data_IF_732184519631
#
_entry.id   IF_732184519631
#
_cell.length_a   1.000
_cell.length_b   1.000
_cell.length_c   1.000
_cell.angle_alpha   90.00
_cell.angle_beta   90.00
_cell.angle_gamma   90.00
#
_symmetry.space_group_name_H-M   'P 1'
#
loop_
_entity.id
_entity.type
_entity.pdbx_description
1 polymer ?
#
# COMPACT_ATOMS: atom_id res chain seq x y z
N UNK A 1 -18.07 28.71 7.03
CA UNK A 1 -16.87 27.64 7.32
C UNK A 1 -16.76 27.08 5.86
N UNK A 2 -15.78 26.82 5.83
CA UNK A 2 -14.76 26.28 4.76
C UNK A 2 -14.66 24.92 5.29
N UNK A 3 -15.12 23.48 4.25
CA UNK A 3 -15.49 22.55 4.71
C UNK A 3 -13.84 21.88 4.37
N UNK A 4 -13.48 20.92 4.82
CA UNK A 4 -12.34 20.17 4.95
C UNK A 4 -12.27 18.52 4.21
N UNK A 5 -11.41 17.73 3.42
CA UNK A 5 -11.32 17.11 2.80
C UNK A 5 -11.71 15.67 3.90
N UNK A 6 -12.51 14.88 4.10
CA UNK A 6 -12.82 13.95 4.93
C UNK A 6 -11.21 13.08 4.57
N UNK A 7 -10.87 13.19 3.54
CA UNK A 7 -9.85 11.35 3.41
C UNK A 7 -8.18 12.17 4.15
N UNK A 8 -7.44 12.84 3.46
CA UNK A 8 -6.66 13.54 3.71
C UNK A 8 -6.74 14.56 4.49
N UNK A 9 -7.68 15.38 5.26
CA UNK A 9 -7.93 16.48 6.20
C UNK A 9 -7.41 17.28 6.00
N UNK A 10 -6.05 17.63 5.21
CA UNK A 10 -5.59 19.22 4.97
C UNK A 10 -6.20 19.99 4.01
N UNK A 11 -6.97 19.40 2.56
CA UNK A 11 -7.29 19.96 1.77
C UNK A 11 -8.42 20.57 1.63
N UNK A 12 -8.81 22.45 2.07
CA UNK A 12 -10.26 22.89 1.85
C UNK A 12 -10.68 22.86 0.20
N UNK A 13 -12.12 22.45 0.44
CA UNK A 13 -12.72 22.15 -0.34
C UNK A 13 -13.62 23.76 -0.90
N UNK A 14 -12.95 24.14 -2.25
CA UNK A 14 -13.32 25.15 -2.48
C UNK A 14 -14.12 25.20 -3.89
N UNK A 15 -15.01 26.11 -4.63
CA UNK A 15 -15.56 25.90 -6.24
C UNK A 15 -16.73 25.11 -6.07
N UNK A 16 -16.28 24.21 -7.16
CA UNK A 16 -16.86 23.54 -7.54
C UNK A 16 -16.95 22.31 -6.94
N UNK A 17 -16.15 22.14 -5.62
CA UNK A 17 -15.70 21.14 -4.21
C UNK A 17 -16.91 21.39 -3.43
N UNK A 18 -16.78 22.16 -3.42
CA UNK A 18 -17.22 23.09 -2.00
C UNK A 18 -18.63 22.70 -1.16
N UNK A 19 -19.26 21.33 -2.10
CA UNK A 19 -20.57 20.55 -1.40
C UNK A 19 -19.71 19.36 -1.46
N UNK A 20 -19.08 18.74 -1.63
CA UNK A 20 -18.11 17.47 -1.83
C UNK A 20 -17.53 17.58 -0.27
N UNK A 21 -17.11 16.22 -0.10
CA UNK A 21 -16.82 15.68 1.12
C UNK A 21 -15.26 15.67 0.99
N UNK A 22 -14.71 14.86 -0.37
CA UNK A 22 -13.25 14.68 -0.84
C UNK A 22 -13.11 15.60 -1.65
N UNK A 23 -11.92 16.35 -1.67
CA UNK A 23 -10.86 16.66 -2.73
C UNK A 23 -10.56 15.92 -3.89
N UNK A 24 -10.47 16.63 -4.98
CA UNK A 24 -10.14 15.43 -6.53
C UNK A 24 -8.95 14.71 -6.15
N UNK A 25 -7.60 15.09 -5.52
CA UNK A 25 -6.40 14.00 -5.85
C UNK A 25 -7.17 13.01 -4.61
N UNK A 26 -7.63 12.86 -3.53
CA UNK A 26 -8.23 11.72 -2.66
C UNK A 26 -9.19 10.93 -3.62
N UNK A 27 -10.00 11.65 -4.67
CA UNK A 27 -11.04 10.63 -5.50
C UNK A 27 -10.19 9.63 -6.76
N UNK A 28 -8.91 10.60 -7.11
CA UNK A 28 -8.14 10.39 -8.07
C UNK A 28 -7.19 8.51 -7.05
N UNK A 29 -6.68 9.11 -6.11
CA UNK A 29 -5.76 8.61 -5.62
C UNK A 29 -7.03 6.92 -4.88
N UNK A 30 -8.41 7.37 -4.54
CA UNK A 30 -9.27 5.58 -4.23
C UNK A 30 -9.20 5.25 -5.59
N UNK A 31 -9.75 6.00 -6.96
CA UNK A 31 -10.11 5.24 -8.22
C UNK A 31 -8.52 4.62 -8.66
N UNK A 32 -7.36 5.00 -8.08
CA UNK A 32 -6.01 4.68 -8.43
C UNK A 32 -5.43 3.04 -7.64
N UNK A 33 -6.50 3.33 -6.56
CA UNK A 33 -6.06 2.06 -5.10
C UNK A 33 -7.41 0.70 -6.13
N UNK A 34 -8.34 1.62 -6.55
CA UNK A 34 -9.60 0.17 -6.56
C UNK A 34 -8.97 -0.23 -7.81
N UNK A 35 -8.55 0.38 -9.27
CA UNK A 35 -7.23 -0.23 -10.42
C UNK A 35 -6.41 -1.40 -10.18
N UNK A 36 -5.55 -0.76 -8.72
CA UNK A 36 -4.23 -1.21 -8.51
C UNK A 36 -5.32 -2.50 -8.00
N UNK A 37 -5.68 -2.76 -6.61
CA UNK A 37 -6.39 -4.00 -6.26
C UNK A 37 -7.09 -4.76 -7.73
N UNK A 38 -7.69 -4.36 -8.47
CA UNK A 38 -8.13 -5.25 -9.86
C UNK A 38 -6.91 -5.65 -10.46
N UNK A 39 -6.00 -5.06 -10.39
CA UNK A 39 -4.46 -5.26 -11.39
C UNK A 39 -4.19 -6.64 -10.45
N UNK A 40 -3.82 -6.91 -9.34
CA UNK A 40 -3.57 -7.65 -8.59
C UNK A 40 -4.41 -8.90 -8.09
N UNK A 41 -5.57 -8.64 -8.26
CA UNK A 41 -6.02 -9.77 -7.59
C UNK A 41 -6.52 -10.88 -8.91
N UNK A 42 -6.15 -10.76 -9.89
CA UNK A 42 -6.00 -12.35 -10.94
C UNK A 42 -4.44 -13.50 -10.69
N UNK A 43 -3.67 -12.04 -10.03
CA UNK A 43 -1.85 -12.78 -9.80
C UNK A 43 -2.18 -13.47 -8.55
N UNK A 44 -3.56 -13.48 -7.78
CA UNK A 44 -2.88 -14.12 -6.16
C UNK A 44 -3.28 -15.39 -6.25
N UNK A 45 -3.66 -16.55 -6.84
CA UNK A 45 -3.78 -17.59 -7.48
C UNK A 45 -2.53 -18.18 -7.78
N UNK A 46 -1.12 -17.64 -8.01
CA UNK A 46 -0.23 -18.05 -8.80
C UNK A 46 0.70 -17.92 -7.52
N UNK A 47 0.22 -17.30 -6.73
CA UNK A 47 1.37 -17.56 -4.96
C UNK A 47 0.64 -18.44 -4.33
N UNK A 48 -0.26 -19.01 -4.68
CA UNK A 48 -0.87 -20.16 -3.89
C UNK A 48 -0.05 -21.69 -4.42
N UNK A 49 0.29 -21.76 -5.60
CA UNK A 49 0.99 -22.99 -6.12
C UNK A 49 2.77 -22.87 -5.84
N UNK A 50 3.08 -21.79 -5.70
CA UNK A 50 4.23 -21.58 -5.27
C UNK A 50 4.82 -21.88 -3.73
N UNK A 51 3.71 -21.84 -2.73
CA UNK A 51 3.97 -22.10 -1.51
C UNK A 51 4.06 -23.87 -1.62
N UNK A 52 3.66 -25.04 -2.92
CA UNK A 52 4.22 -26.26 -2.73
C UNK A 52 5.41 -26.79 -3.24
N UNK A 53 5.85 -25.49 -3.49
CA UNK A 53 7.69 -27.13 -4.37
C UNK A 53 8.81 -26.09 -3.27
N UNK A 54 9.02 -25.32 -2.10
CA UNK A 54 10.29 -25.82 -1.91
C UNK A 54 10.32 -26.28 -0.74
N UNK A 55 10.64 -27.69 -0.51
CA UNK A 55 10.95 -28.53 0.10
C UNK A 55 12.39 -28.56 -0.05
N UNK A 56 13.04 -27.15 0.02
CA UNK A 56 14.87 -27.16 -0.06
C UNK A 56 15.43 -27.87 1.61
N UNK A 57 16.51 -28.18 1.20
CA UNK A 57 17.15 -28.61 2.57
C UNK A 57 16.98 -28.00 3.86
N UNK A 58 16.01 -28.45 5.02
CA UNK A 58 16.34 -27.27 6.05
C UNK A 58 17.45 -27.37 6.72
N UNK A 59 18.22 -25.91 6.53
CA UNK A 59 19.66 -25.58 7.23
C UNK A 59 19.09 -25.21 8.66
N UNK A 60 19.21 -26.40 9.85
CA UNK A 60 18.85 -26.19 10.97
C UNK A 60 20.01 -25.31 11.14
N UNK A 61 19.86 -24.33 11.08
CA UNK A 61 20.85 -22.97 11.80
C UNK A 61 19.19 -22.33 12.50
N UNK A 62 19.63 -21.35 13.30
CA UNK A 62 19.35 -20.68 14.60
C UNK A 62 19.10 -19.29 14.64
N UNK A 63 18.28 -19.07 13.11
CA UNK A 63 18.19 -17.76 12.98
C UNK A 63 16.78 -17.38 13.53
N UNK A 64 16.35 -16.66 14.47
CA UNK A 64 15.10 -15.81 14.93
C UNK A 64 14.66 -14.79 13.68
N UNK A 65 14.45 -15.83 12.60
CA UNK A 65 13.44 -15.36 11.86
C UNK A 65 12.25 -14.57 11.98
N UNK A 66 12.08 -13.31 12.60
CA UNK A 66 10.58 -13.22 12.63
C UNK A 66 9.97 -13.75 12.23
N UNK A 67 8.46 -14.50 12.39
CA UNK A 67 7.80 -15.36 12.10
C UNK A 67 6.78 -14.46 11.07
N UNK A 68 6.76 -14.25 9.95
CA UNK A 68 6.19 -13.99 9.01
C UNK A 68 5.31 -15.16 8.72
N UNK A 69 3.64 -14.91 8.30
CA UNK A 69 3.06 -15.86 7.71
C UNK A 69 3.58 -16.24 6.46
N UNK A 70 3.27 -17.67 6.24
CA UNK A 70 3.84 -18.18 4.80
C UNK A 70 2.79 -17.45 3.62
N UNK A 71 3.65 -17.30 2.44
CA UNK A 71 2.93 -16.48 1.54
C UNK A 71 1.90 -16.98 0.92
N UNK A 72 1.70 -18.14 1.01
CA UNK A 72 0.43 -18.96 0.41
C UNK A 72 -0.54 -18.98 1.81
N UNK A 73 -0.46 -18.65 3.22
CA UNK A 73 -1.25 -18.90 3.99
C UNK A 73 -1.79 -17.23 4.01
N UNK A 74 -1.18 -16.37 3.55
CA UNK A 74 -1.43 -14.78 3.80
C UNK A 74 -2.05 -14.60 2.23
N UNK A 75 -2.11 -15.26 1.20
CA UNK A 75 -2.74 -15.12 -0.18
C UNK A 75 -4.81 -15.96 0.55
N UNK A 76 -4.14 -17.33 1.10
CA UNK A 76 -5.40 -17.45 1.51
C UNK A 76 -6.38 -16.75 2.31
N UNK A 77 -6.07 -16.39 3.05
CA UNK A 77 -6.77 -14.72 3.76
C UNK A 77 -7.09 -13.93 3.01
N UNK A 78 -6.56 -13.38 2.01
CA UNK A 78 -7.11 -12.47 1.22
C UNK A 78 -8.34 -13.08 0.07
N UNK A 79 -8.64 -14.35 -0.40
CA UNK A 79 -9.45 -14.56 -0.84
C UNK A 79 -10.40 -15.04 -0.43
N UNK A 80 -9.84 -15.61 0.48
CA UNK A 80 -10.99 -16.39 1.85
C UNK A 80 -12.36 -15.39 2.16
N UNK A 81 -13.24 -16.23 3.45
CA UNK A 81 -13.94 -15.70 4.10
C UNK A 81 -13.31 -13.97 5.06
N UNK A 82 -13.96 -13.08 4.71
CA UNK A 82 -13.66 -12.18 5.48
C UNK A 82 -12.50 -11.01 4.48
N UNK A 83 -11.85 -11.92 4.00
CA UNK A 83 -10.58 -11.66 2.39
C UNK A 83 -11.55 -10.16 1.83
N UNK A 84 -10.29 -10.02 0.72
CA UNK A 84 -11.05 -8.66 -0.17
C UNK A 84 -12.39 -8.71 -1.02
N UNK A 85 -12.93 -10.04 -1.29
CA UNK A 85 -14.32 -9.93 -1.79
C UNK A 85 -15.50 -9.61 -1.14
N UNK A 86 -15.04 -10.32 0.26
CA UNK A 86 -16.27 -9.21 1.14
C UNK A 86 -15.71 -8.15 1.87
N UNK A 87 -14.65 -7.51 2.34
CA UNK A 87 -14.79 -6.12 2.47
C UNK A 87 -14.71 -5.83 1.55
N UNK A 88 -14.66 -5.80 0.28
CA UNK A 88 -14.67 -4.71 -0.99
C UNK A 88 -16.68 -4.39 -1.10
N UNK A 89 -17.18 -6.04 -0.26
CA UNK A 89 -18.90 -5.70 -0.89
C UNK A 89 -19.36 -5.18 0.36
N UNK A 90 -18.76 -5.35 1.16
CA UNK A 90 -19.28 -4.47 2.53
C UNK A 90 -19.04 -3.22 2.31
N UNK A 91 -18.29 -2.43 1.44
CA UNK A 91 -19.05 -1.01 0.76
C UNK A 91 -19.26 -0.50 0.28
N UNK A 92 -19.44 -1.13 -0.74
CA UNK A 92 -20.53 -1.57 -2.18
C UNK A 92 -21.97 -1.37 -1.45
N UNK A 93 -22.09 -2.69 -0.41
CA UNK A 93 -23.35 -2.62 0.31
C UNK A 93 -23.78 -1.27 1.20
N UNK A 94 -22.75 -0.99 1.72
CA UNK A 94 -22.66 0.11 2.65
C UNK A 94 -23.67 1.98 1.87
N UNK A 95 -22.44 2.22 0.98
CA UNK A 95 -22.91 3.04 0.17
C UNK A 95 -24.12 2.94 -1.13
N UNK A 96 -24.18 2.02 -1.16
CA UNK A 96 -25.97 1.50 -1.47
C UNK A 96 -26.55 1.75 -0.57
N UNK A 97 -26.87 1.00 0.80
CA UNK A 97 -27.47 1.69 1.83
C UNK A 97 -27.82 3.02 1.73
N UNK A 98 -26.60 3.66 2.12
CA UNK A 98 -26.85 5.17 2.01
C UNK A 98 -27.49 6.14 0.69
N UNK A 99 -27.18 5.60 -0.32
CA UNK A 99 -28.07 6.02 -1.42
C UNK A 99 -29.60 5.66 -1.77
N UNK A 100 -29.97 4.77 -0.66
CA UNK A 100 -31.11 3.92 -0.54
C UNK A 100 -31.48 2.68 -2.01
N UNK A 101 -30.33 2.30 -2.54
CA UNK A 101 -30.21 1.71 -3.48
C UNK A 101 -30.33 0.07 -3.02
N UNK A 102 -30.92 -1.00 -3.23
CA UNK A 102 -30.66 -2.75 -3.15
C UNK A 102 -29.58 -3.01 -2.63
N UNK A 103 -28.95 -3.54 -2.03
CA UNK A 103 -28.14 -4.21 -1.98
C UNK A 103 -27.62 -5.39 -3.18
N UNK A 104 -26.17 -5.54 -3.72
CA UNK A 104 -25.58 -6.12 -4.71
C UNK A 104 -26.30 -7.47 -3.85
N UNK A 105 -26.78 -8.63 -4.82
CA UNK A 105 -26.82 -10.36 -4.45
C UNK A 105 -25.25 -10.50 -4.18
N UNK A 106 -24.85 -10.92 -2.87
CA UNK A 106 -23.73 -12.08 -2.06
C UNK A 106 -23.61 -13.45 -2.82
N UNK A 107 -24.08 -13.35 -4.05
CA UNK A 107 -23.66 -14.60 -4.60
C UNK A 107 -22.78 -15.23 -5.49
N UNK A 108 -22.47 -16.78 -5.71
CA UNK A 108 -21.10 -16.65 -6.69
C UNK A 108 -20.28 -17.21 -5.46
N UNK A 109 -18.93 -17.34 -6.68
CA UNK A 109 -17.69 -17.56 -5.63
C UNK A 109 -17.20 -16.26 -5.62
N UNK A 110 -15.63 -16.26 -5.18
CA UNK A 110 -14.72 -15.08 -4.84
C UNK A 110 -14.15 -13.94 -5.74
N UNK A 111 -14.24 -14.81 -7.18
CA UNK A 111 -14.31 -13.98 -8.37
C UNK A 111 -15.50 -12.78 -9.13
N UNK A 112 -16.53 -13.52 -8.32
CA UNK A 112 -18.01 -12.81 -9.01
C UNK A 112 -18.52 -12.07 -8.14
N UNK A 113 -18.29 -12.28 -6.47
CA UNK A 113 -18.47 -11.56 -5.66
C UNK A 113 -17.31 -10.22 -5.69
N UNK A 114 -16.32 -10.44 -5.76
CA UNK A 114 -14.92 -9.18 -5.84
C UNK A 114 -15.40 -8.50 -6.91
N UNK A 115 -15.61 -8.51 -8.12
CA UNK A 115 -16.02 -7.88 -10.05
C UNK A 115 -17.28 -7.57 -9.41
N UNK A 116 -17.92 -7.95 -8.73
CA UNK A 116 -19.29 -7.31 -8.38
C UNK A 116 -19.20 -6.10 -7.97
N UNK A 117 -18.92 -6.71 -6.28
CA UNK A 117 -18.22 -5.04 -5.25
C UNK A 117 -17.46 -4.26 -6.18
N UNK A 118 -16.33 -4.66 -6.77
CA UNK A 118 -15.78 -3.28 -7.89
C UNK A 118 -16.22 -2.09 -8.15
N UNK A 119 -17.21 -2.99 -9.59
CA UNK A 119 -17.94 -2.64 -10.26
C UNK A 119 -18.93 -1.85 -9.89
N UNK A 120 -19.77 -1.85 -8.90
CA UNK A 120 -20.96 -1.20 -7.87
C UNK A 120 -19.51 -0.37 -7.24
N UNK A 121 -18.59 0.07 -6.61
CA UNK A 121 -17.96 0.90 -6.00
C UNK A 121 -17.60 2.28 -7.24
N UNK A 122 -16.84 1.44 -8.33
CA UNK A 122 -16.61 2.04 -9.20
C UNK A 122 -17.33 3.37 -9.70
N UNK A 123 -18.53 2.47 -10.00
CA UNK A 123 -20.49 3.25 -10.47
C UNK A 123 -20.71 4.51 -9.41
N UNK A 124 -20.43 3.79 -8.27
CA UNK A 124 -21.07 4.69 -6.88
C UNK A 124 -20.13 5.77 -6.48
N UNK A 125 -18.69 5.70 -6.70
CA UNK A 125 -17.50 6.74 -5.95
C UNK A 125 -17.73 8.35 -6.46
N UNK A 126 -18.41 8.71 -7.07
CA UNK A 126 -18.60 9.99 -7.81
C UNK A 126 -20.08 10.59 -6.66
N UNK A 127 -20.97 9.54 -6.44
CA UNK A 127 -21.76 10.05 -5.54
C UNK A 127 -21.06 9.63 -4.19
N UNK A 128 -20.55 9.12 -3.55
CA UNK A 128 -19.91 8.82 -2.46
C UNK A 128 -19.22 9.65 -1.77
N UNK A 129 -18.40 10.10 -2.83
CA UNK A 129 -17.34 11.29 -2.75
C UNK A 129 -18.14 12.67 -2.38
N UNK A 130 -18.75 12.95 -2.65
CA UNK A 130 -20.41 14.32 -2.68
C UNK A 130 -20.78 13.88 -1.53
N UNK A 131 -21.06 13.15 -1.03
CA UNK A 131 -22.07 12.48 0.15
C UNK A 131 -21.96 12.32 1.49
N UNK A 132 -20.47 11.20 1.37
CA UNK A 132 -20.33 10.19 2.21
C UNK A 132 -18.89 10.52 2.96
N UNK A 133 -18.59 10.56 3.86
CA UNK A 133 -17.05 10.36 4.73
C UNK A 133 -16.35 9.36 4.73
N UNK A 134 -15.38 9.56 3.61
CA UNK A 134 -14.96 8.26 3.04
C UNK A 134 -13.78 8.04 3.76
N UNK A 135 -13.30 8.48 4.93
CA UNK A 135 -11.71 8.01 5.70
C UNK A 135 -11.58 6.65 5.77
N UNK A 136 -12.61 6.35 6.48
CA UNK A 136 -12.20 4.45 6.54
C UNK A 136 -12.41 3.80 5.08
N UNK A 137 -12.80 4.05 4.42
CA UNK A 137 -13.19 3.15 3.43
C UNK A 137 -11.66 3.29 2.37
N UNK A 138 -10.80 4.86 2.43
CA UNK A 138 -9.23 4.77 2.07
C UNK A 138 -8.66 4.43 2.79
N UNK A 139 -8.79 4.19 4.28
CA UNK A 139 -8.04 3.21 5.05
C UNK A 139 -7.83 2.14 4.52
N UNK A 140 -9.16 1.63 4.26
CA UNK A 140 -9.02 -0.15 3.91
C UNK A 140 -8.61 -0.06 3.16
N UNK A 141 -9.30 0.87 1.61
CA UNK A 141 -7.93 0.62 0.28
C UNK A 141 -6.87 0.03 0.93
N UNK A 142 -6.29 1.23 1.16
CA UNK A 142 -4.92 1.23 1.21
C UNK A 142 -4.04 -0.17 2.13
N UNK A 143 -4.70 -0.22 3.31
CA UNK A 143 -4.39 -2.26 3.82
C UNK A 143 -4.71 -3.03 2.62
N UNK A 144 -5.61 -3.14 2.03
CA UNK A 144 -6.35 -3.72 1.14
C UNK A 144 -5.19 -4.28 0.05
N UNK A 145 -4.82 -3.03 -0.51
CA UNK A 145 -3.57 -2.38 -1.65
C UNK A 145 -2.27 -3.11 -1.20
N UNK A 146 -1.94 -3.01 -0.17
CA UNK A 146 -0.43 -3.36 0.89
C UNK A 146 -0.48 -4.61 0.83
N UNK A 147 -1.54 -4.82 1.74
CA UNK A 147 -1.72 -6.59 1.48
C UNK A 147 -1.12 -7.66 0.36
N UNK A 148 -1.92 -7.23 -0.37
CA UNK A 148 -2.03 -7.81 -1.89
C UNK A 148 -0.40 -7.86 -2.47
N UNK A 149 0.17 -6.62 -2.53
CA UNK A 149 1.88 -6.41 -2.61
C UNK A 149 2.15 -7.25 -1.99
N UNK A 150 2.35 -7.16 -0.81
CA UNK A 150 3.06 -7.69 0.52
C UNK A 150 2.94 -9.57 -0.22
N UNK A 151 1.30 -9.81 -0.66
CA UNK A 151 1.70 -11.35 -0.66
C UNK A 151 1.94 -11.46 -2.11
N UNK A 152 1.77 -11.12 -3.35
CA UNK A 152 2.53 -11.18 -4.76
C UNK A 152 3.79 -10.84 -4.63
N UNK A 153 4.87 -10.55 -3.57
CA UNK A 153 6.13 -10.06 -3.60
C UNK A 153 6.36 -8.84 -4.18
N UNK A 154 5.45 -8.20 -4.47
CA UNK A 154 5.33 -6.67 -5.03
C UNK A 154 5.48 -5.77 -3.92
N UNK A 155 6.56 -6.09 -3.35
CA UNK A 155 6.87 -5.24 -1.64
C UNK A 155 7.02 -4.27 -2.88
N UNK A 156 6.48 -2.25 -2.66
CA UNK A 156 6.80 -1.28 -2.53
C UNK A 156 8.78 -1.13 -1.59
N UNK A 157 9.52 -2.00 -2.08
CA UNK A 157 10.83 -1.39 -1.23
C UNK A 157 10.69 -0.14 -0.71
N UNK A 158 11.13 0.62 0.33
CA UNK A 158 10.98 1.94 0.87
C UNK A 158 11.99 2.82 -0.22
N UNK A 159 11.09 3.65 -1.23
CA UNK A 159 11.94 4.29 -1.75
C UNK A 159 13.40 4.85 -0.94
N UNK A 160 13.45 4.85 -0.01
CA UNK A 160 14.60 5.55 0.77
C UNK A 160 14.83 4.16 1.48
N UNK A 161 15.58 4.03 2.06
CA UNK A 161 16.55 2.57 2.66
C UNK A 161 17.64 3.31 3.96
N UNK A 162 17.45 2.66 4.95
CA UNK A 162 18.81 3.21 5.77
C UNK A 162 20.08 2.40 5.38
N UNK A 163 21.14 2.41 5.18
CA UNK A 163 22.20 1.38 4.71
C UNK A 163 22.93 1.14 6.12
N UNK A 164 22.75 1.11 6.97
CA UNK A 164 23.84 0.44 8.42
C UNK A 164 24.74 1.32 8.74
N UNK A 165 24.80 1.51 7.72
CA UNK A 165 26.37 2.38 8.21
C UNK A 165 26.51 4.00 8.15
N UNK A 166 27.09 4.21 8.76
CA UNK A 166 27.65 6.50 9.07
C UNK A 166 28.30 6.72 7.79
N UNK A 167 27.86 8.38 7.85
CA UNK A 167 28.14 9.41 7.56
C UNK A 167 29.81 9.59 8.15
N UNK A 168 30.92 9.64 7.53
CA UNK A 168 32.38 9.48 7.47
C UNK A 168 32.76 11.25 6.88
N UNK A 169 31.80 12.06 6.59
CA UNK A 169 32.50 13.07 6.52
C UNK A 169 32.85 13.71 7.45
N UNK A 170 33.79 14.65 7.17
CA UNK A 170 34.34 15.31 8.50
C UNK A 170 33.54 16.72 8.90
N UNK A 171 33.47 16.91 9.45
CA UNK A 171 32.74 18.41 9.70
C UNK A 171 33.81 19.35 10.40
N UNK A 172 33.59 20.81 10.49
CA UNK A 172 34.50 22.21 10.56
C UNK A 172 35.59 22.13 11.03
N UNK A 173 35.69 20.77 12.26
CA UNK A 173 35.75 20.75 13.43
C UNK A 173 36.80 19.68 13.68
N UNK A 174 36.54 18.97 12.39
CA UNK A 174 37.10 17.53 11.92
C UNK A 174 36.99 16.32 12.84
N UNK A 175 35.34 16.60 13.74
CA UNK A 175 35.12 15.76 13.80
C UNK A 175 33.99 14.45 12.55
N UNK A 176 33.61 13.27 12.81
CA UNK A 176 33.00 12.38 11.73
C UNK A 176 31.85 12.99 11.89
N UNK A 177 30.63 13.38 10.88
CA UNK A 177 29.28 13.68 11.11
C UNK A 177 28.52 12.31 11.66
N UNK A 178 28.58 10.96 11.72
CA UNK A 178 27.93 10.26 11.95
C UNK A 178 26.82 9.58 11.77
N UNK A 179 26.08 10.83 10.96
CA UNK A 179 24.61 10.29 10.81
C UNK A 179 24.94 9.36 9.87
N UNK A 180 23.34 9.05 9.90
CA UNK A 180 22.92 8.03 9.24
C UNK A 180 22.98 7.98 7.80
N UNK A 181 23.45 6.96 6.79
CA UNK A 181 22.94 6.93 5.39
C UNK A 181 21.79 6.42 4.73
N UNK A 182 20.90 7.32 4.02
CA UNK A 182 19.93 7.34 3.63
C UNK A 182 20.15 6.46 1.52
N UNK A 183 19.60 5.75 1.35
CA UNK A 183 19.71 5.12 -0.09
C UNK A 183 18.62 5.34 -0.65
N UNK A 184 18.53 6.33 -1.81
CA UNK A 184 16.88 6.66 -2.31
C UNK A 184 16.96 5.61 -3.73
N UNK A 185 16.59 5.08 -3.80
CA UNK A 185 15.96 4.00 -4.90
C UNK A 185 15.96 4.56 -6.25
N UNK A 186 15.02 5.39 -6.21
CA UNK A 186 14.87 6.35 -7.80
C UNK A 186 15.67 6.98 -7.77
N UNK A 187 16.07 7.76 -7.01
CA UNK A 187 17.29 9.02 -7.40
C UNK A 187 19.08 8.05 -7.75
N UNK A 188 18.69 6.68 -7.26
CA UNK A 188 19.72 6.22 -7.20
C UNK A 188 20.86 6.72 -6.18
N UNK A 189 20.62 7.56 -5.63
CA UNK A 189 21.47 8.45 -5.07
C UNK A 189 21.68 8.14 -2.78
N UNK A 190 22.85 8.38 -2.56
CA UNK A 190 22.89 8.12 -0.89
C UNK A 190 23.20 9.38 -0.79
N UNK A 191 22.13 10.09 0.24
CA UNK A 191 22.60 11.18 1.77
C UNK A 191 22.56 10.98 2.37
N UNK A 192 23.16 11.58 3.20
CA UNK A 192 23.45 11.53 4.60
C UNK A 192 22.19 12.66 5.43
N UNK A 193 21.26 11.72 6.01
CA UNK A 193 20.68 12.63 7.13
C UNK A 193 20.54 13.44 7.72
N UNK A 194 21.76 13.62 8.36
CA UNK A 194 21.91 14.78 9.68
C UNK A 194 22.99 16.20 8.89
N UNK A 195 23.85 16.05 7.85
CA UNK A 195 24.81 16.87 7.15
C UNK A 195 23.94 16.68 5.61
N UNK A 196 23.15 16.26 5.26
CA UNK A 196 23.00 16.27 3.46
C UNK A 196 23.93 15.87 2.84
N UNK A 197 24.82 15.50 3.14
CA UNK A 197 25.99 14.92 1.86
C UNK A 197 25.51 14.11 1.15
N UNK A 198 25.98 14.01 -0.20
CA UNK A 198 25.96 13.38 -1.20
C UNK A 198 26.86 12.28 -1.60
N UNK A 199 26.60 11.10 -1.43
CA UNK A 199 27.83 10.06 -1.56
C UNK A 199 27.40 9.44 -3.11
N UNK A 200 28.11 8.96 -4.10
CA UNK A 200 27.91 8.02 -5.18
C UNK A 200 27.88 6.57 -4.52
N UNK A 201 26.84 6.06 -4.88
CA UNK A 201 26.89 4.40 -4.62
C UNK A 201 27.74 3.58 -4.96
N UNK A 202 28.45 4.17 -6.02
CA UNK A 202 29.52 2.95 -6.66
C UNK A 202 30.86 3.12 -5.67
N UNK A 203 30.85 4.54 -5.12
CA UNK A 203 31.93 4.82 -4.38
C UNK A 203 31.71 4.34 -2.84
N UNK A 204 30.46 4.24 -2.73
CA UNK A 204 30.12 3.47 -1.10
C UNK A 204 30.67 2.09 -1.18
N UNK A 205 30.08 1.15 -2.07
CA UNK A 205 30.35 0.05 -2.69
C UNK A 205 31.94 0.06 -2.50
N UNK A 206 32.76 0.69 -2.82
CA UNK A 206 34.02 0.20 -2.82
C UNK A 206 34.73 0.74 -1.59
N UNK A 207 33.94 1.47 -0.52
CA UNK A 207 34.72 1.29 0.83
C UNK A 207 33.53 0.45 1.67
N UNK A 208 33.17 -0.28 1.42
CA UNK A 208 32.44 -0.93 1.96
C UNK A 208 33.13 -2.54 1.92
N UNK A 209 33.60 -2.64 1.23
CA UNK A 209 34.28 -4.27 0.99
C UNK A 209 35.95 -3.72 0.86
N UNK A 210 36.29 -2.90 1.43
CA UNK A 210 37.68 -2.44 1.53
C UNK A 210 38.22 -2.65 3.56
#
# INVERSE_FOLDING_TARGET
MTAVCTVCRTTELHGTRATFTVCQPCVDWIDDHLAQIAALWPQLPDFLERGRGHSGPRVTGNTKTSGGIPPAEAVLDLIGPGGIPDRLSGWDVWIRGERGLAAAPATGGADHRFGTALRGLRNHLGWATANLDLENFAKDLRQMAGAMRAATGDRDEPAVTELGTTCSRLALDDTECGGTLLYDRAARTITCHSCGHHLDPAAHIRLATA
#
